data_IF_397393980282
#
_entry.id   IF_397393980282
#
_cell.length_a   1.000
_cell.length_b   1.000
_cell.length_c   1.000
_cell.angle_alpha   90.00
_cell.angle_beta   90.00
_cell.angle_gamma   90.00
#
_symmetry.space_group_name_H-M   'P 1'
#
loop_
_entity.id
_entity.type
_entity.pdbx_description
1 polymer ?
#
# COMPACT_ATOMS: atom_id res chain seq x y z
N UNK A 1 -7.78 10.61 -17.88
CA UNK A 1 -6.62 9.06 -18.18
C UNK A 1 -7.46 7.93 -18.40
N UNK A 2 -7.29 7.32 -18.71
CA UNK A 2 -7.65 5.64 -19.31
C UNK A 2 -6.98 4.60 -18.92
N UNK A 3 -7.45 3.58 -17.94
CA UNK A 3 -6.14 1.98 -17.72
C UNK A 3 -6.80 1.00 -17.98
N UNK A 4 -6.31 0.43 -18.46
CA UNK A 4 -6.38 -1.13 -19.19
C UNK A 4 -5.87 -2.10 -18.10
N UNK A 5 -6.43 -3.24 -17.70
CA UNK A 5 -5.94 -4.25 -17.40
C UNK A 5 -4.89 -4.90 -17.65
N UNK A 6 -3.97 -5.22 -17.15
CA UNK A 6 -2.54 -5.52 -17.57
C UNK A 6 -3.21 -7.01 -18.40
N UNK A 7 -4.03 -7.74 -18.23
CA UNK A 7 -3.79 -8.87 -18.96
C UNK A 7 -4.40 -8.81 -20.01
N UNK A 8 -5.05 -7.89 -20.84
CA UNK A 8 -5.59 -7.78 -22.01
C UNK A 8 -4.29 -7.17 -23.00
N UNK A 9 -2.95 -6.09 -22.28
CA UNK A 9 -2.12 -5.93 -23.10
C UNK A 9 -0.62 -5.98 -22.69
N UNK A 10 -0.71 -7.46 -21.71
CA UNK A 10 0.79 -7.75 -21.59
C UNK A 10 1.32 -8.65 -22.81
N UNK A 11 0.93 -9.57 -23.14
CA UNK A 11 1.71 -10.44 -24.30
C UNK A 11 1.74 -9.23 -25.19
N UNK A 12 0.87 -8.49 -25.82
CA UNK A 12 1.51 -7.43 -26.70
C UNK A 12 2.64 -6.52 -26.13
N UNK A 13 2.49 -6.48 -25.23
CA UNK A 13 3.62 -5.36 -24.44
C UNK A 13 4.94 -6.36 -24.32
N UNK A 14 5.22 -7.71 -24.00
CA UNK A 14 6.15 -8.57 -24.38
C UNK A 14 6.63 -9.17 -25.28
N UNK A 15 5.96 -8.97 -26.32
CA UNK A 15 6.44 -9.10 -28.10
C UNK A 15 6.90 -8.20 -28.50
N UNK A 16 6.64 -6.39 -27.85
CA UNK A 16 7.09 -5.53 -27.90
C UNK A 16 8.27 -5.65 -27.62
N UNK A 17 8.73 -5.79 -26.23
CA UNK A 17 10.00 -5.90 -25.52
C UNK A 17 10.98 -6.87 -26.16
N UNK A 18 10.89 -7.96 -26.50
CA UNK A 18 11.65 -8.43 -27.10
C UNK A 18 12.36 -8.60 -28.45
N UNK A 19 11.30 -7.71 -29.24
CA UNK A 19 11.74 -7.00 -30.33
C UNK A 19 12.79 -6.02 -30.54
N UNK A 20 11.76 -5.02 -29.75
CA UNK A 20 13.22 -3.91 -29.07
C UNK A 20 14.47 -4.33 -28.62
N UNK A 21 14.30 -5.22 -27.52
CA UNK A 21 15.50 -5.95 -26.85
C UNK A 21 16.17 -6.12 -28.16
N UNK A 22 15.90 -6.93 -29.16
CA UNK A 22 17.21 -7.89 -30.32
C UNK A 22 17.47 -6.70 -30.66
N UNK A 23 16.41 -5.70 -31.36
CA UNK A 23 17.06 -4.27 -32.19
C UNK A 23 18.46 -3.62 -31.71
N UNK A 24 18.03 -3.68 -30.34
CA UNK A 24 18.94 -2.88 -29.46
C UNK A 24 19.92 -3.58 -29.23
N UNK A 25 20.33 -4.42 -28.84
CA UNK A 25 21.54 -5.60 -28.58
C UNK A 25 22.10 -5.87 -29.97
N UNK A 26 21.70 -5.49 -30.86
CA UNK A 26 22.48 -5.67 -32.15
C UNK A 26 23.33 -4.59 -32.71
N UNK A 27 22.59 -3.03 -31.51
CA UNK A 27 23.66 -1.77 -31.57
C UNK A 27 24.08 -1.31 -30.83
N UNK A 28 23.78 -2.14 -29.36
CA UNK A 28 24.32 -1.77 -28.17
C UNK A 28 24.81 -3.07 -27.29
N UNK A 29 25.84 -4.12 -27.80
CA UNK A 29 25.58 -5.57 -27.04
C UNK A 29 25.71 -5.60 -25.65
N UNK A 30 26.45 -4.91 -25.15
CA UNK A 30 26.95 -4.82 -23.25
C UNK A 30 25.39 -4.24 -22.96
N UNK A 31 24.71 -3.55 -23.52
CA UNK A 31 23.19 -3.23 -22.86
C UNK A 31 22.77 -4.09 -21.80
N UNK A 32 22.46 -3.74 -20.51
CA UNK A 32 21.70 -4.61 -19.89
C UNK A 32 19.71 -3.72 -19.94
N UNK A 33 19.16 -4.93 -20.74
CA UNK A 33 17.82 -4.51 -20.96
C UNK A 33 16.67 -5.15 -20.19
N UNK A 34 15.87 -3.91 -19.63
CA UNK A 34 14.63 -4.25 -18.49
C UNK A 34 13.65 -3.54 -19.41
N UNK A 35 12.27 -4.38 -19.02
CA UNK A 35 11.15 -4.42 -19.24
C UNK A 35 10.73 -3.68 -17.90
N UNK A 36 10.02 -2.48 -17.98
CA UNK A 36 10.06 -1.41 -16.71
C UNK A 36 8.87 -1.23 -17.02
N UNK A 37 8.27 -0.19 -16.11
CA UNK A 37 6.53 0.61 -16.33
C UNK A 37 5.46 -0.69 -16.19
N UNK A 38 4.51 -0.27 -15.79
CA UNK A 38 3.45 -0.99 -14.77
C UNK A 38 2.66 -2.12 -16.10
N UNK A 39 3.29 -1.94 -17.44
CA UNK A 39 3.01 -3.48 -18.39
C UNK A 39 3.91 -4.82 -17.91
N UNK A 40 4.93 -4.24 -17.60
CA UNK A 40 6.05 -5.49 -16.55
C UNK A 40 5.54 -6.25 -15.69
N UNK A 41 4.24 -5.76 -15.06
CA UNK A 41 3.48 -5.73 -13.02
C UNK A 41 2.53 -6.63 -13.54
N UNK A 42 2.64 -8.02 -13.57
CA UNK A 42 0.78 -8.46 -13.36
C UNK A 42 -0.03 -8.04 -12.10
N UNK A 43 -1.06 -8.47 -13.17
CA UNK A 43 -1.88 -7.92 -12.43
C UNK A 43 -2.44 -6.19 -12.42
N UNK A 44 -1.19 -5.38 -13.08
CA UNK A 44 -1.45 -3.76 -13.00
C UNK A 44 -2.12 -3.00 -13.63
N UNK A 45 -2.84 -2.23 -13.44
CA UNK A 45 -3.52 -1.32 -14.52
C UNK A 45 -2.89 -0.29 -14.95
N UNK A 46 -2.99 -0.35 -16.41
CA UNK A 46 -1.99 0.54 -17.59
C UNK A 46 -2.52 1.22 -18.66
N UNK A 47 -1.73 1.85 -18.97
CA UNK A 47 -1.66 2.68 -20.24
C UNK A 47 -1.31 2.40 -21.52
N UNK A 48 -1.53 1.32 -21.28
CA UNK A 48 -0.57 -0.32 -22.69
C UNK A 48 0.41 0.33 -23.36
N UNK A 49 1.33 1.10 -22.22
CA UNK A 49 2.26 1.50 -22.86
C UNK A 49 3.33 0.30 -22.74
N UNK A 50 4.48 -0.05 -23.42
CA UNK A 50 5.76 -0.78 -23.32
C UNK A 50 6.79 0.42 -22.77
N UNK A 51 7.10 0.32 -22.05
CA UNK A 51 8.80 0.90 -21.17
C UNK A 51 9.63 -0.17 -21.04
N UNK A 52 10.78 0.35 -21.61
CA UNK A 52 12.22 -0.29 -22.09
C UNK A 52 13.25 0.09 -21.21
N UNK A 53 13.86 0.35 -20.01
CA UNK A 53 15.15 0.82 -20.08
C UNK A 53 16.28 0.12 -20.19
N UNK A 54 17.13 0.88 -20.81
CA UNK A 54 18.55 0.36 -21.56
C UNK A 54 19.30 0.72 -20.25
N UNK A 55 20.09 -0.23 -19.70
CA UNK A 55 21.32 0.48 -18.52
C UNK A 55 22.89 -0.10 -19.25
N UNK A 56 23.34 1.09 -19.08
CA UNK A 56 25.10 1.10 -19.37
C UNK A 56 26.00 1.62 -18.38
N UNK A 57 27.10 0.99 -18.41
CA UNK A 57 28.53 1.72 -17.87
C UNK A 57 28.37 3.28 -18.00
N UNK A 58 28.51 4.16 -17.60
CA UNK A 58 28.76 5.29 -17.40
C UNK A 58 29.37 6.17 -18.62
N UNK A 59 30.60 5.39 -18.76
CA UNK A 59 31.58 5.40 -19.88
C UNK A 59 30.97 5.27 -21.48
N UNK A 60 30.12 4.46 -21.13
CA UNK A 60 29.08 4.12 -22.54
C UNK A 60 28.16 4.64 -22.97
N UNK A 61 27.69 5.75 -22.16
CA UNK A 61 26.71 5.96 -21.99
C UNK A 61 26.28 7.24 -23.63
N UNK A 62 27.30 7.92 -24.03
CA UNK A 62 27.37 8.84 -24.92
C UNK A 62 27.69 7.98 -26.10
N UNK A 63 28.04 7.01 -26.22
CA UNK A 63 28.14 5.86 -27.46
C UNK A 63 26.59 5.72 -27.72
N UNK A 64 25.97 4.85 -26.51
CA UNK A 64 24.83 4.39 -26.61
C UNK A 64 23.73 5.15 -27.00
N UNK A 65 23.63 6.48 -26.21
CA UNK A 65 23.08 7.56 -26.74
C UNK A 65 23.02 7.93 -28.12
N UNK A 66 23.94 7.89 -28.62
CA UNK A 66 24.44 8.06 -30.20
C UNK A 66 23.80 6.81 -31.01
N UNK A 67 23.95 5.70 -30.32
CA UNK A 67 23.40 4.51 -30.94
C UNK A 67 21.81 4.79 -30.89
N UNK A 68 21.15 5.10 -30.01
CA UNK A 68 19.42 4.85 -29.83
C UNK A 68 19.50 6.09 -30.73
N UNK A 69 19.76 6.80 -30.68
CA UNK A 69 19.37 7.90 -31.47
C UNK A 69 19.22 8.27 -33.40
N UNK A 70 19.99 6.63 -33.61
CA UNK A 70 20.21 6.38 -34.89
C UNK A 70 18.84 5.30 -35.14
N UNK A 71 18.15 4.58 -33.73
CA UNK A 71 17.20 3.68 -33.98
C UNK A 71 15.91 4.34 -33.75
N UNK A 72 15.66 5.32 -32.99
CA UNK A 72 14.41 5.97 -32.26
C UNK A 72 14.78 7.46 -31.99
N UNK A 73 13.53 8.04 -32.49
CA UNK A 73 13.02 9.41 -32.29
C UNK A 73 13.26 9.65 -30.57
N UNK A 74 14.16 11.27 -30.50
CA UNK A 74 14.51 11.27 -28.86
C UNK A 74 13.12 11.51 -28.57
N UNK A 75 12.40 11.63 -27.55
CA UNK A 75 11.33 11.96 -26.75
C UNK A 75 11.99 13.85 -25.53
N UNK A 76 11.31 14.85 -26.48
CA UNK A 76 11.64 16.01 -26.51
C UNK A 76 10.94 16.45 -25.34
N UNK A 77 9.58 15.84 -24.72
CA UNK A 77 9.29 15.87 -23.61
C UNK A 77 10.09 15.18 -21.85
N UNK A 78 10.69 14.93 -22.20
CA UNK A 78 11.86 14.25 -21.15
C UNK A 78 12.66 15.06 -20.66
N UNK A 79 13.60 15.13 -19.31
CA UNK A 79 14.75 15.98 -18.62
C UNK A 79 15.80 15.30 -19.80
N UNK A 80 17.01 15.72 -20.08
CA UNK A 80 17.96 15.20 -20.46
C UNK A 80 19.30 15.48 -20.43
N UNK A 81 20.13 14.35 -19.82
CA UNK A 81 21.65 14.83 -18.77
C UNK A 81 22.37 13.63 -19.38
N UNK A 82 23.89 13.86 -18.61
CA UNK A 82 24.82 13.35 -19.24
C UNK A 82 25.01 11.72 -18.68
N UNK A 83 23.71 11.19 -18.38
CA UNK A 83 23.61 9.73 -17.33
C UNK A 83 22.19 9.14 -17.62
N UNK A 84 21.37 10.13 -18.48
CA UNK A 84 19.80 10.17 -18.76
C UNK A 84 19.45 10.70 -20.17
N UNK A 85 18.79 10.00 -20.79
CA UNK A 85 17.87 10.19 -21.91
C UNK A 85 16.28 9.22 -22.66
N UNK A 86 15.51 9.84 -22.86
CA UNK A 86 14.67 9.36 -23.37
C UNK A 86 14.62 9.21 -24.51
N UNK A 87 13.73 8.07 -25.49
CA UNK A 87 12.88 7.73 -26.69
C UNK A 87 11.39 7.34 -26.41
N UNK A 88 11.48 7.29 -27.96
CA UNK A 88 10.07 6.80 -28.24
C UNK A 88 10.17 6.43 -29.30
N UNK A 89 9.25 5.34 -29.73
CA UNK A 89 8.68 5.09 -30.93
C UNK A 89 6.99 4.47 -31.01
N UNK A 90 6.13 5.36 -31.81
CA UNK A 90 4.86 4.91 -31.95
C UNK A 90 4.59 3.39 -32.66
N UNK A 91 3.27 3.03 -32.12
CA UNK A 91 3.18 1.64 -32.66
C UNK A 91 1.87 0.90 -31.55
N UNK A 92 1.82 -0.60 -31.50
CA UNK A 92 0.80 -0.75 -31.37
C UNK A 92 1.59 -2.39 -30.38
N UNK A 93 1.64 -2.13 -28.83
CA UNK A 93 1.84 -0.96 -28.30
C UNK A 93 2.34 0.38 -28.31
N UNK A 94 2.40 1.72 -28.29
CA UNK A 94 3.56 2.31 -28.09
C UNK A 94 4.63 1.80 -27.27
N UNK A 95 5.60 2.43 -27.25
CA UNK A 95 7.13 2.23 -26.70
C UNK A 95 7.76 3.20 -25.85
N UNK A 96 8.19 3.80 -24.72
CA UNK A 96 8.99 4.23 -24.30
C UNK A 96 10.63 3.66 -23.71
N UNK A 97 11.45 4.28 -24.33
CA UNK A 97 12.72 3.96 -24.03
C UNK A 97 13.86 4.97 -23.47
N UNK A 98 14.25 4.26 -22.16
CA UNK A 98 14.62 5.03 -20.90
C UNK A 98 16.28 4.41 -21.10
N UNK A 99 17.36 5.28 -21.35
CA UNK A 99 18.55 5.09 -21.44
C UNK A 99 19.39 5.91 -20.05
N UNK A 100 20.30 4.68 -19.46
CA UNK A 100 20.11 5.56 -17.65
C UNK A 100 21.71 4.80 -18.29
N UNK A 101 22.62 5.37 -17.57
CA UNK A 101 24.01 4.82 -16.76
C UNK A 101 23.84 4.29 -15.82
N UNK A 102 24.22 3.17 -15.32
CA UNK A 102 24.66 2.29 -14.29
C UNK A 102 24.60 3.19 -13.11
N UNK A 103 24.39 3.07 -11.41
CA UNK A 103 24.57 3.93 -10.85
C UNK A 103 24.10 5.16 -10.88
N UNK A 104 23.34 5.66 -11.65
CA UNK A 104 23.09 7.23 -12.31
C UNK A 104 22.08 7.30 -11.63
N UNK A 105 21.59 8.62 -11.25
CA UNK A 105 20.46 9.01 -10.35
C UNK A 105 19.06 8.50 -10.66
N UNK A 106 19.03 8.16 -12.17
CA UNK A 106 18.18 7.65 -12.65
C UNK A 106 18.11 6.36 -12.74
N UNK A 107 18.80 5.62 -12.67
CA UNK A 107 18.88 4.01 -12.69
C UNK A 107 18.14 3.45 -11.55
N UNK A 108 16.93 3.63 -11.29
CA UNK A 108 15.93 3.11 -10.89
C UNK A 108 14.80 2.47 -10.90
N UNK A 109 14.49 2.39 -12.29
CA UNK A 109 13.32 2.36 -12.74
C UNK A 109 13.31 0.19 -12.79
N UNK A 110 13.78 -0.78 -13.24
CA UNK A 110 13.90 -1.59 -12.72
C UNK A 110 13.49 -2.03 -10.93
N UNK A 111 14.39 -1.45 -9.98
CA UNK A 111 14.17 -1.67 -8.74
C UNK A 111 12.68 -0.95 -8.12
N UNK A 112 11.63 -0.31 -8.97
CA UNK A 112 10.61 -0.11 -8.66
C UNK A 112 9.51 -0.89 -9.01
N UNK A 113 9.98 -1.63 -10.71
CA UNK A 113 9.63 -2.25 -10.90
C UNK A 113 9.24 -3.65 -9.89
N UNK A 114 10.56 -4.11 -9.13
CA UNK A 114 11.05 -5.19 -9.21
C UNK A 114 10.12 -5.21 -6.98
N UNK A 115 10.11 -4.05 -6.65
CA UNK A 115 9.81 -3.47 -5.36
C UNK A 115 8.25 -3.95 -5.79
N UNK A 116 7.72 -3.12 -6.71
CA UNK A 116 6.27 -3.24 -7.20
C UNK A 116 5.24 -4.95 -7.10
N UNK A 117 6.92 -5.23 -8.09
CA UNK A 117 6.03 -7.13 -7.93
C UNK A 117 6.23 -7.87 -6.51
N UNK A 118 7.27 -7.67 -5.96
CA UNK A 118 7.80 -7.99 -4.41
C UNK A 118 7.46 -7.37 -3.28
N UNK A 119 6.47 -6.43 -3.16
CA UNK A 119 6.13 -5.80 -2.01
C UNK A 119 4.39 -5.34 -2.78
N UNK A 120 3.46 -6.29 -1.86
CA UNK A 120 1.80 -6.08 -2.67
C UNK A 120 1.07 -4.73 -2.14
N UNK A 121 1.99 -4.59 -0.43
CA UNK A 121 1.72 -3.05 -0.47
C UNK A 121 1.81 -1.74 -1.51
N UNK A 122 2.89 -1.99 -1.57
CA UNK A 122 3.34 -1.23 -2.84
C UNK A 122 2.83 -1.21 -4.10
N UNK A 123 2.48 -2.40 -4.33
CA UNK A 123 2.09 -2.55 -5.36
C UNK A 123 -0.01 -1.93 -5.35
N UNK A 124 -0.41 -2.45 -4.12
CA UNK A 124 -2.00 -1.77 -4.35
C UNK A 124 -2.21 -0.54 -3.87
N UNK A 125 -0.84 0.33 -3.29
CA UNK A 125 -0.78 1.36 -3.38
C UNK A 125 -0.62 2.39 -4.27
N UNK A 126 -0.23 1.60 -5.28
CA UNK A 126 0.52 2.22 -6.99
C UNK A 126 -0.63 2.37 -7.57
N UNK A 127 -1.83 1.03 -7.23
CA UNK A 127 -2.93 0.79 -8.33
C UNK A 127 -4.14 1.61 -7.75
N UNK A 128 -4.31 2.13 -6.12
CA UNK A 128 -4.90 2.54 -5.97
C UNK A 128 -5.20 4.31 -6.42
N UNK A 129 -3.51 4.55 -6.27
CA UNK A 129 -3.36 6.03 -6.66
C UNK A 129 -3.45 6.53 -8.57
N UNK A 130 -3.43 5.09 -9.09
CA UNK A 130 -3.77 5.32 -10.53
C UNK A 130 -5.04 5.45 -10.79
N UNK A 131 -6.07 4.94 -9.65
CA UNK A 131 -7.48 4.86 -9.64
C UNK A 131 -8.15 6.40 -9.15
N UNK A 132 -7.22 6.83 -8.00
CA UNK A 132 -7.92 8.11 -7.48
C UNK A 132 -7.45 9.00 -8.52
N UNK A 133 -6.37 9.10 -9.85
CA UNK A 133 -6.36 9.85 -10.15
C UNK A 133 -7.11 9.42 -11.97
N UNK A 134 -7.71 8.83 -12.14
CA UNK A 134 -8.36 8.27 -13.09
C UNK A 134 -9.40 9.47 -13.99
N UNK A 135 -9.15 9.82 -14.88
CA UNK A 135 -10.05 11.10 -15.73
C UNK A 135 -8.82 12.68 -15.07
N UNK A 136 -7.88 12.25 -13.96
CA UNK A 136 -7.18 13.65 -13.35
C UNK A 136 -6.40 14.11 -14.75
N UNK A 137 -5.77 15.57 -14.60
CA UNK A 137 -5.52 16.11 -15.81
C UNK A 137 -3.69 15.78 -15.16
N UNK A 138 -2.65 15.44 -16.52
CA UNK A 138 -1.72 14.99 -16.40
C UNK A 138 -0.87 15.01 -15.08
N UNK A 139 -0.51 16.33 -15.22
CA UNK A 139 0.60 17.62 -14.65
C UNK A 139 -0.10 16.83 -13.44
N UNK A 140 -0.85 16.94 -12.59
CA UNK A 140 -1.26 15.97 -11.41
C UNK A 140 -0.98 14.71 -10.84
N UNK A 141 -1.27 14.16 -12.14
CA UNK A 141 -1.07 12.32 -12.06
C UNK A 141 0.56 12.29 -11.76
N UNK A 142 1.28 13.02 -12.79
CA UNK A 142 2.84 13.24 -13.17
C UNK A 142 3.72 13.92 -11.12
N UNK A 143 3.09 14.67 -10.62
CA UNK A 143 3.42 14.86 -9.26
C UNK A 143 3.42 13.70 -8.69
N UNK A 144 1.77 13.38 -8.32
CA UNK A 144 1.73 12.27 -7.47
C UNK A 144 2.28 11.25 -7.29
N UNK A 145 2.58 10.62 -8.35
CA UNK A 145 3.13 9.43 -9.18
C UNK A 145 4.62 9.45 -8.48
N UNK A 146 5.68 10.82 -8.92
CA UNK A 146 6.97 10.98 -8.42
C UNK A 146 7.09 10.99 -7.38
N UNK A 147 5.85 11.54 -6.22
CA UNK A 147 6.34 11.60 -4.94
C UNK A 147 5.99 10.27 -4.15
N UNK A 148 5.06 9.05 -4.78
CA UNK A 148 5.09 7.95 -4.55
C UNK A 148 6.47 7.32 -4.67
N UNK A 149 6.86 7.40 -5.87
CA UNK A 149 8.28 6.54 -6.09
C UNK A 149 9.14 7.28 -5.19
N UNK A 150 9.75 8.24 -4.99
CA UNK A 150 10.59 9.02 -4.49
C UNK A 150 10.40 8.50 -2.80
N UNK A 151 9.22 7.61 -2.27
CA UNK A 151 8.47 7.60 -0.89
C UNK A 151 9.02 6.27 -1.01
N UNK A 152 8.83 5.57 -2.13
CA UNK A 152 8.62 3.66 -2.00
C UNK A 152 10.19 3.54 -2.04
N UNK A 153 11.13 4.47 -3.13
CA UNK A 153 12.81 4.10 -2.76
C UNK A 153 13.27 5.02 -1.69
N UNK A 154 13.19 5.63 -0.94
CA UNK A 154 13.62 5.99 0.42
C UNK A 154 13.19 5.01 1.36
N UNK A 155 12.45 3.83 0.94
CA UNK A 155 12.31 2.61 2.43
C UNK A 155 13.53 1.54 1.68
N UNK A 156 14.00 1.54 0.87
CA UNK A 156 15.26 0.95 0.25
C UNK A 156 16.32 0.09 1.04
N UNK A 157 16.68 0.79 2.01
CA UNK A 157 18.29 0.68 2.47
C UNK A 157 17.52 -0.77 3.76
N UNK A 158 17.77 -1.55 2.80
CA UNK A 158 18.23 -3.48 3.50
C UNK A 158 16.63 -3.72 3.84
N UNK A 159 16.05 -5.24 2.52
CA UNK A 159 15.51 -5.86 2.88
C UNK A 159 15.28 -7.02 1.70
N UNK A 160 15.85 -8.01 1.33
CA UNK A 160 15.24 -8.97 0.11
C UNK A 160 15.13 -9.80 0.75
N UNK A 161 13.54 -10.55 1.05
CA UNK A 161 13.16 -11.71 0.57
C UNK A 161 12.61 -12.32 -0.88
N UNK A 162 13.43 -13.02 -1.09
CA UNK A 162 12.95 -14.10 -2.47
C UNK A 162 11.78 -15.30 -1.35
N UNK A 163 11.01 -15.47 -2.12
CA UNK A 163 10.19 -16.72 -2.81
C UNK A 163 9.25 -16.73 -3.51
N UNK A 164 9.18 -17.24 -4.85
CA UNK A 164 8.35 -18.31 -5.98
C UNK A 164 6.89 -17.68 -5.37
N UNK A 165 6.41 -17.31 -6.60
CA UNK A 165 4.67 -16.56 -7.11
C UNK A 165 3.60 -17.57 -7.10
N UNK A 166 2.63 -17.01 -6.99
CA UNK A 166 1.35 -17.79 -7.26
C UNK A 166 0.55 -17.76 -5.39
N UNK A 167 0.81 -17.51 -4.48
CA UNK A 167 0.05 -17.69 -3.40
C UNK A 167 -0.47 -16.32 -2.74
N UNK A 168 0.79 -15.18 -2.57
CA UNK A 168 0.05 -13.63 -2.26
C UNK A 168 -1.02 -13.43 -3.01
N UNK A 169 -0.64 -13.57 -4.17
CA UNK A 169 -2.20 -12.72 -5.01
C UNK A 169 -3.60 -13.34 -4.85
N UNK A 170 -3.43 -14.93 -4.73
CA UNK A 170 -5.10 -15.32 -3.57
C UNK A 170 -5.55 -14.97 -2.58
N UNK A 171 -4.49 -14.77 -1.71
CA UNK A 171 -4.21 -14.02 0.09
C UNK A 171 -4.92 -12.56 -0.45
N UNK A 172 -4.91 -11.95 -1.35
CA UNK A 172 -4.97 -10.55 -1.11
C UNK A 172 -6.53 -10.33 -2.42
N UNK A 173 -6.57 -11.25 -3.30
CA UNK A 173 -7.94 -11.41 -3.66
C UNK A 173 -9.37 -11.96 -2.80
N UNK A 174 -8.70 -12.64 -1.90
CA UNK A 174 -9.85 -12.94 -0.82
C UNK A 174 -10.11 -12.11 -0.25
N UNK A 175 -8.92 -10.84 0.75
CA UNK A 175 -9.44 -9.99 1.52
C UNK A 175 -9.96 -8.80 0.71
N UNK A 176 -9.54 -8.88 -0.92
CA UNK A 176 -10.36 -7.85 -2.16
C UNK A 176 -11.76 -7.78 -2.09
N UNK A 177 -12.38 -9.43 -1.74
CA UNK A 177 -13.81 -9.70 -1.58
C UNK A 177 -14.40 -9.61 -0.57
N UNK A 178 -13.73 -9.80 0.14
CA UNK A 178 -14.32 -9.53 1.77
C UNK A 178 -14.87 -7.97 2.32
N UNK A 179 -13.74 -7.22 1.60
CA UNK A 179 -14.07 -6.16 1.64
C UNK A 179 -15.32 -5.22 1.05
N UNK A 180 -15.63 -5.97 -0.54
CA UNK A 180 -16.49 -5.49 -1.19
C UNK A 180 -18.05 -4.97 -0.31
N UNK A 181 -17.92 -3.75 -0.70
CA UNK A 181 -19.63 -3.31 -0.20
C UNK A 181 -19.32 -2.79 1.58
N UNK A 182 -18.20 -3.28 2.12
CA UNK A 182 -17.71 -2.53 3.14
C UNK A 182 -18.37 -1.31 2.94
N UNK A 183 -18.19 -0.89 5.03
CA UNK A 183 -18.15 0.67 4.87
C UNK A 183 -16.51 0.93 5.10
N UNK A 184 -16.60 2.54 4.91
CA UNK A 184 -15.06 3.27 4.67
C UNK A 184 -14.19 2.91 6.04
N UNK A 185 -14.84 2.41 7.10
CA UNK A 185 -13.67 1.81 8.46
C UNK A 185 -13.25 0.06 8.34
N UNK A 186 -13.70 -0.42 7.35
CA UNK A 186 -13.77 -2.31 7.06
C UNK A 186 -13.28 -2.58 6.02
N UNK A 187 -13.11 -1.26 4.80
CA UNK A 187 -12.78 -1.29 3.39
C UNK A 187 -11.12 -1.96 3.25
N UNK A 188 -10.93 -2.12 2.03
CA UNK A 188 -10.10 -2.76 1.72
C UNK A 188 -9.07 -1.55 1.83
N UNK A 189 -8.82 -1.01 1.82
CA UNK A 189 -7.99 0.75 2.01
C UNK A 189 -7.81 0.26 3.52
N UNK A 190 -8.75 0.29 4.30
CA UNK A 190 -8.35 -0.03 5.36
C UNK A 190 -7.25 -1.02 5.64
N UNK A 191 -7.55 -2.01 5.62
CA UNK A 191 -6.56 -3.67 5.55
C UNK A 191 -5.30 -3.41 4.89
N UNK A 192 -4.81 -2.56 3.72
CA UNK A 192 -3.67 -2.08 3.47
C UNK A 192 -2.83 -1.06 4.02
N UNK A 193 -3.54 -0.23 4.99
CA UNK A 193 -3.32 1.10 5.83
C UNK A 193 -2.49 0.12 7.18
N UNK A 194 -3.35 -1.20 7.80
CA UNK A 194 -2.90 -2.16 9.06
C UNK A 194 -1.98 -2.94 8.26
N UNK A 195 -2.31 -3.42 7.19
CA UNK A 195 -0.86 -3.98 6.43
C UNK A 195 0.92 -3.47 6.55
N UNK A 196 0.58 -1.85 5.87
CA UNK A 196 1.47 -1.28 6.10
C UNK A 196 2.05 -0.93 7.25
N UNK A 197 1.19 -0.64 8.30
CA UNK A 197 1.68 -0.59 9.78
C UNK A 197 2.28 -1.88 10.32
N UNK A 198 1.83 -2.87 10.45
CA UNK A 198 2.18 -3.83 10.47
C UNK A 198 3.38 -4.36 10.34
N UNK A 199 4.00 -4.02 8.95
CA UNK A 199 5.06 -4.07 7.95
C UNK A 199 6.60 -3.78 8.72
N UNK A 200 5.63 -2.16 9.03
CA UNK A 200 7.05 -1.18 9.82
C UNK A 200 7.30 -1.59 11.07
N UNK A 201 5.81 -1.69 11.93
CA UNK A 201 6.41 -2.10 13.11
C UNK A 201 6.72 -3.69 13.42
N UNK A 202 6.51 -4.49 12.68
CA UNK A 202 7.80 -6.07 12.35
C UNK A 202 8.80 -6.18 12.55
N UNK A 203 9.52 -4.84 11.43
CA UNK A 203 10.38 -4.95 10.82
C UNK A 203 11.70 -3.80 12.31
N UNK A 204 10.62 -2.92 13.09
CA UNK A 204 11.37 -2.11 13.65
C UNK A 204 12.02 -3.15 15.33
N UNK A 205 10.65 -3.83 15.31
CA UNK A 205 10.46 -4.15 16.76
C UNK A 205 11.63 -6.06 16.79
N UNK A 206 11.51 -6.65 15.60
CA UNK A 206 12.24 -8.14 15.08
C UNK A 206 11.21 -8.67 15.18
N UNK A 207 9.77 -8.51 15.00
CA UNK A 207 8.75 -10.16 14.37
C UNK A 207 8.78 -10.19 13.16
N UNK A 208 8.53 -11.37 12.89
CA UNK A 208 7.86 -12.10 11.96
C UNK A 208 7.49 -11.11 10.89
N UNK A 209 7.68 -11.06 10.26
CA UNK A 209 7.52 -9.58 8.95
C UNK A 209 5.80 -10.42 8.20
N UNK A 210 6.51 -12.09 7.81
CA UNK A 210 5.80 -12.35 6.75
C UNK A 210 4.17 -12.57 7.71
N UNK A 211 4.50 -13.22 9.12
CA UNK A 211 3.30 -13.90 10.07
C UNK A 211 2.15 -12.65 9.89
N UNK A 212 3.23 -11.56 10.37
CA UNK A 212 2.22 -10.13 11.10
C UNK A 212 1.34 -9.25 9.75
N UNK A 213 2.12 -9.25 8.68
CA UNK A 213 1.52 -8.54 7.46
C UNK A 213 0.31 -9.74 6.47
N UNK A 214 0.53 -10.74 6.69
CA UNK A 214 -0.56 -11.81 6.40
C UNK A 214 -1.79 -12.24 7.10
N UNK A 215 -1.19 -11.79 8.19
CA UNK A 215 -2.28 -11.67 9.51
C UNK A 215 -2.96 -10.17 9.33
N UNK A 216 -2.29 -8.77 8.92
CA UNK A 216 -3.00 -7.81 8.92
C UNK A 216 -3.68 -7.91 7.53
N UNK A 217 -3.06 -8.82 6.27
CA UNK A 217 -4.08 -8.67 5.07
C UNK A 217 -5.49 -9.77 5.57
N UNK A 218 -5.95 -10.63 6.21
CA UNK A 218 -6.56 -11.54 6.55
C UNK A 218 -7.73 -11.25 7.87
N UNK A 219 -7.32 -9.98 8.46
CA UNK A 219 -7.73 -9.48 9.71
C UNK A 219 -9.09 -9.29 9.67
N UNK A 220 -9.82 -9.22 8.33
CA UNK A 220 -11.04 -8.62 8.00
C UNK A 220 -11.83 -9.45 6.80
N UNK A 221 -11.27 -10.23 7.01
CA UNK A 221 -12.27 -11.94 6.35
C UNK A 221 -13.61 -12.15 6.10
N UNK A 222 -13.66 -11.61 7.36
CA UNK A 222 -15.48 -11.42 7.17
C UNK A 222 -15.90 -10.79 8.52
N UNK A 223 -17.37 -10.05 8.59
CA UNK A 223 -17.70 -9.33 9.30
C UNK A 223 -19.40 -9.46 9.64
N UNK A 224 -19.80 -9.19 10.66
CA UNK A 224 -21.47 -9.74 10.76
C UNK A 224 -21.95 -8.43 10.49
N UNK A 225 -22.77 -7.93 9.98
CA UNK A 225 -23.59 -6.33 10.56
C UNK A 225 -23.36 -5.88 11.87
N UNK A 226 -23.11 -4.85 11.59
CA UNK A 226 -23.29 -3.81 12.91
C UNK A 226 -24.40 -4.34 13.77
N UNK A 227 -24.26 -4.14 15.22
CA UNK A 227 -25.59 -4.71 15.60
C UNK A 227 -25.91 -6.24 15.75
N UNK A 228 -25.47 -7.06 15.24
CA UNK A 228 -25.62 -8.38 15.24
C UNK A 228 -25.31 -9.22 16.27
N UNK A 229 -26.13 -10.09 17.04
CA UNK A 229 -25.57 -10.63 18.15
C UNK A 229 -24.32 -11.14 18.52
N UNK A 230 -23.91 -11.89 17.57
CA UNK A 230 -22.59 -12.88 17.09
C UNK A 230 -21.45 -11.93 16.48
N UNK A 231 -21.66 -10.49 16.74
CA UNK A 231 -20.75 -9.69 15.94
C UNK A 231 -19.35 -9.68 16.76
N UNK A 232 -19.27 -10.14 18.40
CA UNK A 232 -18.40 -10.62 18.63
C UNK A 232 -17.14 -12.17 18.11
N UNK A 233 -17.57 -12.67 17.30
CA UNK A 233 -16.98 -14.04 16.80
C UNK A 233 -16.71 -13.56 15.57
N UNK A 234 -16.92 -12.17 14.90
CA UNK A 234 -16.46 -12.07 13.41
C UNK A 234 -14.68 -12.35 13.45
N UNK A 235 -13.91 -11.91 14.90
CA UNK A 235 -12.50 -12.30 14.84
C UNK A 235 -12.28 -13.60 14.43
N UNK A 236 -12.98 -14.48 15.64
CA UNK A 236 -12.79 -15.72 15.40
C UNK A 236 -13.03 -16.23 14.03
N UNK A 237 -14.03 -16.18 13.12
CA UNK A 237 -14.22 -16.21 12.34
C UNK A 237 -13.46 -16.08 11.19
N UNK A 238 -12.82 -14.93 11.09
CA UNK A 238 -11.70 -14.61 10.16
C UNK A 238 -10.61 -14.97 10.56
N UNK A 239 -10.20 -15.48 11.71
CA UNK A 239 -9.26 -16.62 12.02
C UNK A 239 -9.04 -18.05 11.38
N UNK A 240 -10.51 -18.81 11.52
CA UNK A 240 -10.55 -19.98 10.93
C UNK A 240 -10.51 -20.02 9.22
N UNK A 241 -10.91 -18.69 8.17
CA UNK A 241 -11.14 -18.83 7.48
C UNK A 241 -9.70 -18.28 6.83
N UNK A 242 -8.61 -17.51 7.39
CA UNK A 242 -7.69 -17.58 7.31
C UNK A 242 -6.82 -18.71 7.47
N UNK A 243 -6.61 -19.24 8.43
CA UNK A 243 -6.24 -21.25 8.51
C UNK A 243 -5.97 -21.63 7.56
N UNK A 244 -7.89 -21.64 6.85
CA UNK A 244 -8.28 -22.66 5.96
C UNK A 244 -7.64 -22.27 4.63
N UNK A 245 -7.66 -21.14 4.57
CA UNK A 245 -6.86 -20.26 2.66
C UNK A 245 -5.46 -20.65 3.09
N UNK A 246 -4.72 -20.33 4.46
CA UNK A 246 -3.51 -20.51 4.34
C UNK A 246 -3.13 -22.03 3.88
N UNK A 247 -3.60 -22.60 4.70
CA UNK A 247 -3.35 -24.55 4.37
C UNK A 247 -3.71 -24.88 2.68
N UNK A 248 -4.88 -24.07 2.00
CA UNK A 248 -4.91 -24.42 0.76
C UNK A 248 -3.76 -23.68 -0.26
N UNK A 249 -3.47 -22.70 0.59
CA UNK A 249 -2.05 -21.76 -0.44
C UNK A 249 -1.21 -23.13 -0.43
N UNK A 250 -0.64 -24.34 0.60
CA UNK A 250 0.48 -24.60 0.84
C UNK A 250 1.39 -24.64 2.12
N UNK A 251 0.63 -23.35 3.23
CA UNK A 251 1.60 -22.99 4.09
C UNK A 251 2.16 -24.13 5.34
N UNK A 252 3.12 -23.97 5.69
CA UNK A 252 3.42 -25.10 6.89
C UNK A 252 2.33 -24.24 7.88
N UNK A 253 1.33 -25.42 8.30
CA UNK A 253 1.12 -25.49 9.33
C UNK A 253 0.50 -24.73 10.45
N UNK A 254 2.77 -24.66 11.19
CA UNK A 254 2.21 -23.96 12.34
C UNK A 254 2.85 -22.19 12.33
N UNK A 255 3.15 -22.08 10.82
CA UNK A 255 3.08 -20.88 10.50
C UNK A 255 1.81 -19.91 10.14
N UNK A 256 0.51 -21.04 9.23
CA UNK A 256 -0.81 -20.39 9.39
C UNK A 256 -1.33 -20.25 10.92
N UNK A 257 -1.45 -21.19 11.66
CA UNK A 257 -1.38 -21.25 13.22
C UNK A 257 -0.76 -19.90 13.67
N UNK A 258 -0.38 -19.82 13.23
CA UNK A 258 0.68 -18.24 14.35
C UNK A 258 -0.39 -17.11 13.45
N UNK A 259 -0.80 -17.11 12.12
CA UNK A 259 -1.58 -16.56 11.26
C UNK A 259 -2.73 -16.04 11.82
N UNK A 260 -3.25 -17.11 12.20
CA UNK A 260 -5.01 -17.30 12.28
C UNK A 260 -4.63 -16.75 14.34
N UNK A 261 -3.83 -17.37 14.99
CA UNK A 261 -3.61 -16.52 16.52
C UNK A 261 -3.50 -15.27 16.17
N UNK A 262 -2.46 -14.55 15.73
CA UNK A 262 -2.42 -13.11 15.75
C UNK A 262 -4.18 -12.36 14.89
N UNK A 263 -4.78 -13.15 14.18
CA UNK A 263 -6.18 -12.44 14.12
C UNK A 263 -7.29 -13.08 14.97
N UNK A 264 -6.69 -13.78 15.09
CA UNK A 264 -8.22 -14.13 16.69
C UNK A 264 -7.84 -13.30 17.91
N UNK A 265 -6.84 -12.54 18.09
CA UNK A 265 -6.40 -12.17 19.06
C UNK A 265 -6.38 -10.34 19.27
N UNK A 266 -6.34 -10.15 17.43
CA UNK A 266 -6.30 -8.67 17.71
C UNK A 266 -7.65 -7.76 17.75
N UNK A 267 -8.94 -8.12 18.16
CA UNK A 267 -9.91 -7.23 18.24
C UNK A 267 -10.09 -6.49 19.28
N UNK A 268 -10.18 -5.35 19.42
CA UNK A 268 -9.99 -4.30 20.80
C UNK A 268 -11.02 -4.55 21.25
N UNK A 269 -11.97 -5.39 21.06
CA UNK A 269 -13.27 -5.52 22.00
C UNK A 269 -12.71 -6.92 22.86
N UNK A 270 -12.02 -7.71 22.86
CA UNK A 270 -11.79 -8.88 23.63
C UNK A 270 -11.09 -8.36 24.49
N UNK A 271 -10.11 -7.35 25.04
CA UNK A 271 -8.95 -6.87 25.67
C UNK A 271 -8.49 -7.84 26.05
N UNK A 272 -8.06 -8.82 24.99
CA UNK A 272 -6.87 -9.40 25.58
C UNK A 272 -5.61 -9.22 24.83
N UNK A 273 -4.39 -9.51 25.43
CA UNK A 273 -3.20 -8.83 25.36
C UNK A 273 -2.48 -10.07 24.37
N UNK A 274 -2.19 -9.87 23.25
CA UNK A 274 -1.40 -11.32 22.32
C UNK A 274 -0.28 -11.82 23.41
N UNK A 275 0.10 -13.31 23.04
CA UNK A 275 1.23 -13.55 23.72
C UNK A 275 2.45 -13.73 22.86
N UNK A 276 2.19 -13.75 21.35
CA UNK A 276 3.49 -13.51 20.22
C UNK A 276 3.91 -12.15 20.24
N UNK A 277 5.13 -11.69 19.64
CA UNK A 277 5.32 -10.39 19.11
C UNK A 277 4.18 -9.89 17.85
N UNK A 278 4.22 -11.07 17.37
CA UNK A 278 3.36 -11.19 15.77
C UNK A 278 2.05 -10.48 16.33
N UNK A 279 1.40 -10.82 16.91
CA UNK A 279 0.23 -10.61 17.51
C UNK A 279 -0.18 -9.66 18.34
N UNK A 280 1.01 -8.86 19.02
CA UNK A 280 1.13 -7.79 19.34
C UNK A 280 1.45 -6.62 18.52
N UNK A 281 2.03 -6.99 17.38
CA UNK A 281 1.88 -6.14 15.81
C UNK A 281 1.13 -5.51 15.45
N UNK A 282 -0.24 -7.00 14.98
CA UNK A 282 -0.90 -6.84 14.78
C UNK A 282 -2.15 -5.59 15.19
N UNK A 283 -2.37 -6.20 16.30
CA UNK A 283 -3.37 -4.98 17.03
C UNK A 283 -2.88 -3.70 17.19
N UNK A 284 -1.60 -3.69 17.26
CA UNK A 284 -0.95 -2.05 17.39
C UNK A 284 -1.36 -1.68 15.98
N UNK A 285 -1.49 -2.34 14.70
CA UNK A 285 -1.20 -1.89 13.70
C UNK A 285 -2.85 -1.44 13.22
N UNK A 286 -3.79 -2.00 13.75
CA UNK A 286 -4.94 -2.17 13.60
C UNK A 286 -5.58 -0.70 14.52
N UNK A 287 -5.06 -0.71 15.65
CA UNK A 287 -5.30 0.62 16.43
C UNK A 287 -5.06 1.89 16.07
N UNK A 288 -3.76 1.66 15.14
CA UNK A 288 -3.24 3.12 14.84
C UNK A 288 -3.69 3.34 14.12
N UNK A 289 -4.97 2.45 12.85
CA UNK A 289 -5.04 3.21 11.85
C UNK A 289 -6.82 3.95 12.48
N UNK A 290 -7.05 3.42 13.69
CA UNK A 290 -8.43 4.49 14.07
C UNK A 290 -8.01 5.87 14.90
N UNK A 291 -6.81 6.65 14.73
CA UNK A 291 -6.30 7.58 15.41
C UNK A 291 -5.60 8.01 14.61
N UNK A 292 -5.52 9.80 14.48
CA UNK A 292 -4.63 10.38 13.30
C UNK A 292 -5.67 11.40 12.65
N UNK A 293 -5.59 11.62 11.21
CA UNK A 293 -6.10 12.46 10.61
C UNK A 293 -7.40 11.20 9.92
N UNK A 294 -7.42 10.15 9.42
CA UNK A 294 -7.64 8.81 9.15
C UNK A 294 -8.83 8.71 10.35
N UNK A 295 -8.41 8.30 11.50
CA UNK A 295 -9.03 8.49 12.83
C UNK A 295 -10.33 9.30 12.95
N UNK A 296 -9.97 10.34 12.65
CA UNK A 296 -10.85 11.87 12.46
C UNK A 296 -11.97 11.52 11.52
N UNK A 297 -11.82 11.34 10.33
CA UNK A 297 -12.16 10.81 9.46
C UNK A 297 -13.11 9.87 9.33
N UNK A 298 -13.09 8.84 10.18
CA UNK A 298 -13.62 7.57 10.58
C UNK A 298 -14.62 7.67 11.44
N UNK A 299 -14.22 8.25 12.74
CA UNK A 299 -15.09 8.88 13.53
C UNK A 299 -16.31 9.58 13.12
N UNK A 300 -16.18 10.51 12.47
CA UNK A 300 -17.28 11.38 11.69
C UNK A 300 -18.04 11.01 10.71
N UNK A 301 -17.17 9.94 10.00
CA UNK A 301 -18.06 9.20 9.12
C UNK A 301 -19.64 8.45 9.67
N UNK A 302 -18.74 7.34 11.03
CA UNK A 302 -19.37 6.44 11.52
C UNK A 302 -20.22 7.11 11.91
N UNK A 303 -19.86 8.38 12.93
CA UNK A 303 -21.36 9.27 13.51
C UNK A 303 -22.08 9.65 12.58
N UNK A 304 -21.91 9.45 11.29
CA UNK A 304 -23.19 10.23 10.66
C UNK A 304 -23.74 9.00 10.19
N UNK A 305 -23.21 8.17 9.83
CA UNK A 305 -23.85 6.68 9.58
C UNK A 305 -25.07 6.14 10.80
N UNK A 306 -24.36 6.31 12.10
CA UNK A 306 -25.16 6.04 13.00
C UNK A 306 -26.25 7.16 13.80
N UNK A 307 -26.09 8.29 12.67
CA UNK A 307 -27.55 9.64 13.05
C UNK A 307 -26.93 10.04 14.43
N UNK A 308 -25.99 10.39 15.03
CA UNK A 308 -25.59 11.07 16.03
C UNK A 308 -25.21 12.56 16.25
N UNK A 309 -25.48 13.67 16.78
CA UNK A 309 -24.66 14.51 16.66
C UNK A 309 -23.53 14.30 16.71
N UNK A 310 -22.80 15.45 16.21
CA UNK A 310 -20.93 15.89 16.69
C UNK A 310 -20.72 15.48 17.78
N UNK A 311 -21.58 16.63 18.33
CA UNK A 311 -20.69 16.86 19.43
C UNK A 311 -22.45 17.50 20.50
N UNK A 312 -22.10 17.48 22.07
CA UNK A 312 -23.24 18.37 22.82
C UNK A 312 -23.12 19.86 22.96
N UNK A 313 -24.22 20.47 22.80
CA UNK A 313 -24.22 21.60 22.58
C UNK A 313 -23.84 22.44 23.52
N UNK A 314 -24.04 21.93 24.32
CA UNK A 314 -23.55 22.68 25.72
C UNK A 314 -22.27 22.54 26.88
N UNK A 315 -21.62 21.33 26.00
CA UNK A 315 -20.36 20.42 26.61
C UNK A 315 -19.83 20.03 25.31
N UNK A 316 -19.27 20.45 24.23
CA UNK A 316 -19.02 19.70 23.25
C UNK A 316 -17.85 18.66 23.80
N UNK A 317 -17.02 19.37 24.53
CA UNK A 317 -15.55 18.68 24.87
C UNK A 317 -15.26 17.49 26.38
N UNK A 318 -17.06 17.62 26.78
CA UNK A 318 -16.94 17.27 28.56
C UNK A 318 -16.04 17.35 29.75
N UNK A 319 -16.29 18.60 29.24
CA UNK A 319 -15.06 19.54 30.50
C UNK A 319 -16.21 19.50 32.00
N UNK A 320 -17.31 19.29 31.56
CA UNK A 320 -18.51 19.13 33.21
C UNK A 320 -19.06 17.79 33.40
N UNK A 321 -18.89 16.93 32.32
CA UNK A 321 -19.59 15.52 32.58
C UNK A 321 -18.80 14.44 31.38
N UNK A 322 -19.15 13.08 31.99
CA UNK A 322 -18.00 12.13 31.73
C UNK A 322 -18.45 11.95 30.09
N UNK A 323 -17.69 11.70 29.62
CA UNK A 323 -17.65 11.21 27.66
C UNK A 323 -19.00 10.17 27.49
N UNK A 324 -19.71 10.24 26.38
CA UNK A 324 -20.73 9.39 26.27
C UNK A 324 -20.78 9.30 24.64
N UNK A 325 -19.89 8.24 24.46
CA UNK A 325 -19.47 8.21 22.85
C UNK A 325 -21.16 7.49 22.15
N UNK A 326 -22.00 6.93 22.91
CA UNK A 326 -23.33 6.45 22.22
C UNK A 326 -23.88 7.49 21.50
N UNK A 327 -23.74 8.75 22.20
CA UNK A 327 -24.88 9.55 21.87
C UNK A 327 -24.02 10.92 21.03
N UNK A 328 -22.82 11.33 21.40
CA UNK A 328 -22.18 12.08 20.82
C UNK A 328 -20.63 11.71 20.20
N UNK A 329 -20.28 12.11 18.68
CA UNK A 329 -19.03 11.41 17.99
C UNK A 329 -17.81 12.06 18.59
N UNK A 330 -17.45 13.46 19.07
CA UNK A 330 -16.36 14.04 19.80
C UNK A 330 -15.83 13.67 20.82
N UNK A 331 -17.61 13.02 21.94
CA UNK A 331 -16.94 12.05 23.15
C UNK A 331 -16.39 10.97 22.73
N UNK A 332 -15.98 9.87 21.29
CA UNK A 332 -15.60 9.07 21.16
C UNK A 332 -14.09 9.16 21.28
N UNK A 333 -13.47 10.88 21.06
CA UNK A 333 -12.08 10.85 21.24
C UNK A 333 -11.82 10.55 22.31
N UNK A 334 -12.46 11.01 23.08
CA UNK A 334 -12.10 10.92 25.16
C UNK A 334 -12.59 9.54 25.27
N UNK A 335 -13.25 9.07 25.05
CA UNK A 335 -13.60 7.75 25.34
C UNK A 335 -12.42 6.72 24.88
N UNK A 336 -11.99 6.79 23.89
CA UNK A 336 -11.33 5.50 23.10
C UNK A 336 -9.89 6.36 22.02
N UNK A 337 -10.41 7.01 21.04
CA UNK A 337 -9.40 7.61 20.64
C UNK A 337 -7.98 8.08 21.00
N UNK A 338 -8.22 8.96 21.88
CA UNK A 338 -6.71 9.45 22.52
C UNK A 338 -6.17 8.54 23.91
N UNK A 339 -7.02 7.53 24.08
CA UNK A 339 -6.46 6.29 25.13
C UNK A 339 -5.80 5.63 23.90
N UNK A 340 -5.83 5.44 22.80
CA UNK A 340 -5.12 3.91 22.20
C UNK A 340 -3.52 4.50 22.52
N UNK A 341 -2.81 5.42 22.41
CA UNK A 341 -1.56 5.49 22.60
C UNK A 341 -1.06 4.18 24.33
N UNK A 342 -1.98 4.72 24.97
CA UNK A 342 -1.81 3.98 26.79
C UNK A 342 -1.85 2.32 26.55
N UNK A 343 -2.53 2.09 25.45
CA UNK A 343 -2.90 0.49 25.21
C UNK A 343 -2.01 -0.21 24.40
N UNK A 344 -1.26 0.20 23.59
CA UNK A 344 0.07 -0.22 22.49
C UNK A 344 1.18 -0.95 23.24
N UNK A 345 1.63 -2.24 22.71
CA UNK A 345 2.62 -2.77 22.52
C UNK A 345 3.67 -2.40 22.43
N UNK A 346 4.20 -2.25 21.02
CA UNK A 346 5.76 -2.06 20.99
C UNK A 346 5.84 -0.84 21.10
N UNK A 347 7.33 -0.39 20.82
CA UNK A 347 7.67 0.85 20.91
C UNK A 347 7.56 1.78 19.87
N UNK A 348 7.79 0.86 18.41
CA UNK A 348 7.40 1.57 17.74
C UNK A 348 5.59 2.21 17.31
N UNK A 349 4.86 1.15 17.46
CA UNK A 349 3.70 1.87 17.77
C UNK A 349 3.37 2.96 18.31
N UNK A 350 4.00 2.67 19.74
CA UNK A 350 3.61 4.23 20.70
C UNK A 350 3.84 5.50 19.92
N UNK A 351 5.58 5.69 19.92
CA UNK A 351 5.62 6.58 18.58
C UNK A 351 5.01 7.61 17.42
N UNK A 352 4.60 6.15 16.86
CA UNK A 352 3.51 6.60 15.89
C UNK A 352 2.44 6.95 16.24
N UNK A 353 1.96 6.33 17.76
CA UNK A 353 0.75 7.24 17.96
C UNK A 353 0.82 8.58 18.46
N UNK A 354 1.76 8.92 19.22
CA UNK A 354 2.34 10.01 19.79
C UNK A 354 2.01 11.02 18.71
N UNK A 355 2.43 11.31 17.53
CA UNK A 355 2.20 12.13 16.64
C UNK A 355 0.90 11.84 15.89
N UNK A 356 0.26 10.85 15.86
CA UNK A 356 -1.24 10.98 15.71
C UNK A 356 -2.44 11.38 16.44
N UNK A 357 -1.85 11.41 17.54
CA UNK A 357 -2.68 11.79 19.34
C UNK A 357 -2.65 12.99 18.84
N UNK A 358 -1.29 13.64 18.50
CA UNK A 358 -1.19 15.22 18.75
C UNK A 358 -1.83 15.89 17.26
N UNK A 359 -1.89 15.54 16.60
CA UNK A 359 -2.39 15.84 15.52
C UNK A 359 -4.03 15.86 15.59
N UNK A 360 -4.71 14.85 16.50
CA UNK A 360 -6.53 14.64 17.24
C UNK A 360 -6.53 15.66 18.17
N UNK A 361 -5.46 16.27 19.14
CA UNK A 361 -5.61 17.52 20.13
C UNK A 361 -5.42 18.73 19.20
N UNK A 362 -4.93 18.85 18.05
CA UNK A 362 -5.07 20.28 17.94
C UNK A 362 -6.41 20.01 16.58
N UNK A 363 -6.65 19.02 16.19
CA UNK A 363 -7.82 19.23 15.07
C UNK A 363 -8.92 19.44 16.79
N UNK A 364 -9.22 19.06 17.62
CA UNK A 364 -10.07 19.26 18.84
C UNK A 364 -9.92 20.77 19.32
N UNK A 365 -8.63 21.26 19.20
CA UNK A 365 -8.53 22.48 19.76
C UNK A 365 -8.87 23.59 18.62
N UNK A 366 -8.51 23.50 17.05
CA UNK A 366 -9.23 23.74 16.22
C UNK A 366 -10.36 23.97 16.28
N UNK A 367 -11.30 23.05 16.21
CA UNK A 367 -12.64 22.31 16.51
C UNK A 367 -13.41 23.57 17.53
N UNK A 368 -12.63 23.56 18.83
CA UNK A 368 -13.60 24.50 19.81
C UNK A 368 -12.80 26.00 19.39
N UNK A 369 -12.69 26.32 18.88
CA UNK A 369 -12.16 27.60 18.67
C UNK A 369 -13.27 28.16 17.14
N UNK A 370 -13.62 26.80 16.43
CA UNK A 370 -14.82 27.49 15.74
C UNK A 370 -16.66 27.71 16.37
N UNK A 371 -16.66 26.73 17.53
CA UNK A 371 -17.66 26.31 17.95
C UNK A 371 -17.70 28.06 19.16
#
# INVERSE_FOLDING_TARGET
MHFLPWEQVSEAAERAFERHATRIRAAIPDAILEHVGSTSIPGAITKGDMDLQVRVDPERFAAAEAALAKLYPRNTGSTRTESFAAFEEKGQPDVGIQLTAIGGPFDFFHELRDRLRGDVVAFEAYQGLKTLYEGAPMASWRAAKERFFEALLRGTANCTPTVAGGSGERLVEAARRAAEGADPAHDFAHVLRVVSSAGRIAEAEGADREIATTAALLHELFNHPKGHPESHLSGERCSELALALLIDEGWPVARAEAVAYAIRVHPFSLGVVPVTLEGKVVQDADRLDSIGAIGIARCFATTSTMKRPFYDPEDPFCARREPDDKRWGVDHFYRKLLRIPDVLHTATARRLAAERAGFMERFLEQLGSEL
#
